data_IF_122606749496
#
_entry.id   IF_122606749496
#
_cell.length_a   1.000
_cell.length_b   1.000
_cell.length_c   1.000
_cell.angle_alpha   90.00
_cell.angle_beta   90.00
_cell.angle_gamma   90.00
#
_symmetry.space_group_name_H-M   'P 1'
#
loop_
_entity.id
_entity.type
_entity.pdbx_description
1 polymer ?
#
# COMPACT_ATOMS: atom_id res chain seq x y z
N UNK A 1 -13.54 -1.88 3.60
CA UNK A 1 -12.83 -2.47 2.87
C UNK A 1 -13.55 -3.31 1.67
N UNK A 2 -11.97 -3.57 0.48
CA UNK A 2 -12.37 -4.39 -0.44
C UNK A 2 -12.12 -6.28 -0.14
N UNK A 3 -12.52 -6.70 -1.10
CA UNK A 3 -12.36 -7.94 -0.09
C UNK A 3 -11.34 -9.11 -1.85
N UNK A 4 -10.24 -10.14 -0.93
CA UNK A 4 -9.78 -10.47 -2.42
C UNK A 4 -9.95 -10.96 -3.47
N UNK A 5 -11.33 -11.30 -2.99
CA UNK A 5 -12.22 -11.69 -4.33
C UNK A 5 -12.24 -9.98 -5.53
N UNK A 6 -12.67 -9.29 -5.28
CA UNK A 6 -12.39 -7.88 -5.93
C UNK A 6 -11.32 -7.53 -6.15
N UNK A 7 -10.04 -7.53 -5.57
CA UNK A 7 -8.80 -7.57 -5.70
C UNK A 7 -8.29 -8.29 -7.43
N UNK A 8 -8.74 -9.75 -6.65
CA UNK A 8 -8.55 -10.67 -8.49
C UNK A 8 -9.03 -10.36 -9.57
N UNK A 9 -10.37 -9.97 -9.16
CA UNK A 9 -11.28 -9.27 -10.48
C UNK A 9 -10.56 -8.37 -11.03
N UNK A 10 -10.19 -7.42 -10.15
CA UNK A 10 -9.42 -6.29 -11.16
C UNK A 10 -8.42 -6.67 -11.27
N UNK A 11 -7.26 -7.20 -11.06
CA UNK A 11 -6.06 -7.72 -11.68
C UNK A 11 -5.97 -9.01 -12.95
N UNK A 12 -7.39 -9.31 -13.08
CA UNK A 12 -7.86 -10.16 -14.05
C UNK A 12 -8.96 -9.38 -15.49
N UNK A 13 -8.92 -8.38 -15.11
CA UNK A 13 -10.05 -7.32 -15.79
C UNK A 13 -9.33 -6.39 -16.66
N UNK A 14 -8.39 -5.88 -15.74
CA UNK A 14 -7.73 -4.34 -15.86
C UNK A 14 -6.12 -4.73 -16.55
N UNK A 15 -5.61 -3.97 -17.36
CA UNK A 15 -4.51 -3.89 -17.66
C UNK A 15 -3.62 -2.66 -17.21
N UNK A 16 -2.17 -3.10 -16.47
CA UNK A 16 -1.55 -2.30 -15.58
C UNK A 16 -0.81 -1.83 -16.50
N UNK A 17 -0.35 -0.79 -15.89
CA UNK A 17 0.73 0.09 -16.57
C UNK A 17 2.49 0.13 -15.58
N UNK A 18 3.35 -0.15 -15.99
CA UNK A 18 4.39 -0.59 -15.25
C UNK A 18 4.70 0.80 -14.71
N UNK A 19 5.37 0.89 -13.68
CA UNK A 19 6.22 2.21 -12.96
C UNK A 19 5.27 2.63 -11.80
N UNK A 20 5.85 3.65 -11.48
CA UNK A 20 5.23 4.28 -10.07
C UNK A 20 5.35 5.83 -10.42
N UNK A 21 4.01 6.45 -10.60
CA UNK A 21 3.93 7.88 -11.15
C UNK A 21 2.92 8.77 -9.64
N UNK A 22 3.49 9.65 -8.66
CA UNK A 22 3.08 10.91 -8.01
C UNK A 22 3.36 12.10 -8.74
N UNK A 23 3.11 12.96 -8.75
CA UNK A 23 1.24 13.38 -9.15
C UNK A 23 1.54 14.46 -10.46
N UNK A 24 2.88 14.23 -10.86
CA UNK A 24 2.79 15.45 -12.34
C UNK A 24 2.40 14.29 -13.47
N UNK A 25 2.27 13.38 -13.74
CA UNK A 25 2.47 12.63 -14.84
C UNK A 25 1.58 11.31 -14.87
N UNK A 26 -0.02 11.66 -14.39
CA UNK A 26 -0.77 10.33 -14.31
C UNK A 26 -1.40 10.56 -15.92
N UNK A 27 -1.47 9.67 -16.56
CA UNK A 27 -2.32 9.18 -17.77
C UNK A 27 -3.40 8.73 -17.31
N UNK A 28 -4.54 10.02 -17.92
CA UNK A 28 -5.85 10.17 -17.29
C UNK A 28 -6.41 8.52 -17.76
N UNK A 29 -7.16 7.98 -16.43
CA UNK A 29 -7.83 6.68 -17.14
C UNK A 29 -6.57 5.33 -16.68
N UNK A 30 -5.25 5.81 -16.79
CA UNK A 30 -4.69 4.69 -16.10
C UNK A 30 -3.93 4.08 -15.17
N UNK A 31 -4.44 2.95 -14.88
CA UNK A 31 -4.19 2.28 -13.49
C UNK A 31 -2.82 1.73 -13.14
N UNK A 32 -2.17 1.92 -12.55
CA UNK A 32 -0.79 1.52 -12.16
C UNK A 32 -0.46 0.23 -11.14
N UNK A 33 0.77 -0.56 -11.07
CA UNK A 33 0.73 -1.72 -10.28
C UNK A 33 0.73 -1.46 -8.84
N UNK A 34 0.93 -0.25 -8.41
CA UNK A 34 1.49 0.37 -7.20
C UNK A 34 0.08 0.47 -6.47
N UNK A 35 -0.99 0.76 -7.03
CA UNK A 35 -2.36 1.42 -6.74
C UNK A 35 -2.71 0.90 -6.10
N UNK A 36 -2.72 -1.09 -6.43
CA UNK A 36 -3.35 -1.54 -5.59
C UNK A 36 -2.87 -2.10 -4.33
N UNK A 37 -1.19 -2.12 -4.26
CA UNK A 37 -0.46 -2.05 -3.33
C UNK A 37 -0.79 -1.23 -1.95
N UNK A 38 -1.36 0.04 -2.62
CA UNK A 38 -1.19 1.13 -1.68
C UNK A 38 -2.94 0.79 -1.10
N UNK A 39 -3.84 0.78 -1.54
CA UNK A 39 -5.45 0.73 -1.22
C UNK A 39 -4.91 -0.66 -0.53
N UNK A 40 -4.60 -1.82 -0.66
CA UNK A 40 -4.12 -2.97 0.38
C UNK A 40 -3.65 -2.44 1.80
N UNK A 41 -2.64 -1.84 1.38
CA UNK A 41 -2.06 -1.47 2.70
C UNK A 41 -2.79 -0.52 3.36
N UNK A 42 -3.51 0.49 2.99
CA UNK A 42 -4.45 1.62 3.38
C UNK A 42 -5.37 0.78 4.34
N UNK A 43 -6.05 -0.34 3.85
CA UNK A 43 -7.20 -0.56 4.33
C UNK A 43 -6.66 -1.33 5.75
N UNK A 44 -5.45 -2.32 5.54
CA UNK A 44 -4.62 -2.97 6.86
C UNK A 44 -4.95 -4.40 6.16
N UNK A 45 -5.02 -4.84 4.69
CA UNK A 45 -5.22 -6.09 4.87
C UNK A 45 -3.59 -6.54 4.20
N UNK A 46 -3.41 -7.48 5.39
CA UNK A 46 -1.86 -8.51 5.16
C UNK A 46 -2.37 -9.35 4.00
N UNK A 47 -3.24 -9.98 4.01
CA UNK A 47 -3.30 -11.07 3.21
C UNK A 47 -3.20 -10.26 2.10
N UNK A 48 -4.12 -9.47 1.43
CA UNK A 48 -4.21 -9.19 0.08
C UNK A 48 -2.63 -8.07 -0.61
N UNK A 49 -1.83 -7.80 0.60
CA UNK A 49 -0.61 -7.23 0.27
C UNK A 49 0.28 -8.56 -0.62
N UNK A 50 0.42 -9.91 0.54
CA UNK A 50 0.65 -10.83 0.48
C UNK A 50 0.69 -11.49 -1.30
N UNK A 51 -0.81 -11.66 -1.42
CA UNK A 51 -1.00 -12.45 -2.61
C UNK A 51 -0.94 -11.42 -4.17
N UNK A 52 -1.03 -9.46 -3.73
CA UNK A 52 -0.28 -9.19 -5.21
C UNK A 52 1.24 -9.22 -5.07
N UNK A 53 2.15 -9.04 -3.69
CA UNK A 53 3.94 -9.57 -4.01
C UNK A 53 3.96 -10.68 -4.40
N UNK A 54 2.95 -12.08 -3.83
CA UNK A 54 3.61 -12.94 -4.48
C UNK A 54 2.97 -13.57 -5.84
N UNK A 55 1.81 -13.11 -6.53
CA UNK A 55 1.33 -13.40 -7.55
C UNK A 55 1.54 -12.55 -9.11
N UNK A 56 1.71 -10.81 -8.37
CA UNK A 56 1.94 -10.27 -9.65
C UNK A 56 3.49 -9.89 -9.42
N UNK A 57 4.32 -10.37 -8.42
CA UNK A 57 5.75 -9.92 -8.63
C UNK A 57 6.01 -8.26 -7.80
N UNK A 58 4.87 -7.94 -7.30
CA UNK A 58 5.27 -6.60 -7.58
C UNK A 58 5.92 -5.71 -5.98
N UNK A 59 6.45 -5.21 -6.21
CA UNK A 59 7.37 -4.26 -5.01
C UNK A 59 6.96 -3.75 -3.97
N UNK A 60 7.23 -3.49 -2.57
CA UNK A 60 7.00 -2.52 -2.09
C UNK A 60 7.45 -1.17 -2.11
N UNK A 61 6.72 0.05 -2.27
CA UNK A 61 7.62 1.42 -1.84
C UNK A 61 7.33 2.27 -0.90
N UNK A 62 7.99 3.41 -1.08
CA UNK A 62 7.85 4.73 0.05
C UNK A 62 6.38 4.86 0.15
N UNK A 63 5.17 4.69 -0.98
CA UNK A 63 3.61 4.82 -0.60
C UNK A 63 3.03 4.17 -0.17
N UNK A 64 3.58 2.90 -0.30
CA UNK A 64 3.02 1.85 0.37
C UNK A 64 3.17 1.37 2.19
N UNK A 65 4.18 2.21 2.63
CA UNK A 65 4.03 2.33 4.07
C UNK A 65 3.41 4.14 4.64
N UNK A 66 3.61 4.77 3.53
CA UNK A 66 2.65 6.51 3.63
C UNK A 66 1.23 5.59 3.90
N UNK A 67 0.49 4.99 2.88
CA UNK A 67 -0.32 4.21 2.63
C UNK A 67 -1.22 3.32 3.83
N UNK A 68 -0.13 2.76 4.24
CA UNK A 68 -0.52 1.76 5.75
C UNK A 68 -0.44 2.45 7.44
N UNK A 69 0.29 3.44 6.89
CA UNK A 69 0.61 4.67 8.04
C UNK A 69 -0.84 5.59 7.83
N UNK A 70 -0.94 5.93 7.08
CA UNK A 70 -2.71 6.96 6.93
C UNK A 70 -3.69 5.96 7.01
N UNK A 71 -3.56 4.96 6.49
CA UNK A 71 -4.96 4.51 7.13
C UNK A 71 -4.95 3.95 8.53
N UNK A 72 -3.91 3.94 9.50
CA UNK A 72 -3.64 3.35 10.77
C UNK A 72 -3.80 2.00 10.93
N UNK A 73 -2.68 0.86 9.23
CA UNK A 73 -2.83 -0.01 9.46
C UNK A 73 -1.94 -0.81 10.30
N UNK A 74 -2.14 -0.79 11.64
CA UNK A 74 -0.74 -1.53 12.46
C UNK A 74 -0.41 -2.69 12.03
N UNK A 75 -1.33 -3.84 11.64
CA UNK A 75 -0.76 -5.07 11.09
C UNK A 75 -0.40 -5.23 9.64
N UNK A 76 -0.14 -4.15 9.03
CA UNK A 76 0.35 -3.88 7.90
C UNK A 76 1.67 -3.58 8.13
N UNK A 77 1.68 -2.20 9.05
CA UNK A 77 3.17 -2.31 9.38
C UNK A 77 3.95 -3.46 10.20
N UNK A 78 3.20 -3.80 11.04
CA UNK A 78 4.24 -4.72 11.96
C UNK A 78 4.31 -6.30 10.93
N UNK A 79 3.76 -6.46 9.68
CA UNK A 79 3.78 -7.30 8.15
C UNK A 79 5.45 -6.39 7.54
N UNK A 80 5.50 -5.53 7.70
CA UNK A 80 6.39 -5.21 6.48
C UNK A 80 7.91 -5.16 7.88
N UNK A 81 7.24 -4.52 8.99
CA UNK A 81 8.52 -4.45 9.53
C UNK A 81 9.47 -5.69 10.23
N UNK A 82 8.45 -6.99 10.05
CA UNK A 82 9.06 -8.52 10.41
C UNK A 82 9.94 -8.99 8.98
N UNK A 83 9.24 -8.38 7.43
CA UNK A 83 9.87 -8.45 6.71
C UNK A 83 11.38 -7.90 6.33
N UNK A 84 11.75 -7.00 7.51
CA UNK A 84 13.17 -5.89 7.43
C UNK A 84 12.57 -4.91 6.74
N UNK A 85 11.96 -4.61 6.33
CA UNK A 85 11.15 -3.05 5.58
C UNK A 85 11.61 -2.18 6.76
N UNK A 86 12.95 -1.01 6.58
CA UNK A 86 12.91 0.03 7.27
C UNK A 86 12.22 1.14 6.60
N UNK A 87 11.19 1.47 7.11
CA UNK A 87 10.07 2.73 7.16
C UNK A 87 11.37 4.29 7.26
N UNK A 88 10.29 5.34 6.58
CA UNK A 88 11.14 6.63 6.32
C UNK A 88 10.18 7.15 7.09
N UNK A 89 10.25 8.63 6.89
CA UNK A 89 9.49 9.93 7.12
C UNK A 89 7.75 10.03 6.42
N UNK A 90 7.98 8.91 5.17
CA UNK A 90 6.78 8.94 4.64
C UNK A 90 5.59 8.27 5.16
N UNK A 91 5.87 6.99 5.89
CA UNK A 91 5.28 6.37 6.76
C UNK A 91 4.17 7.55 7.87
N UNK A 92 5.37 8.15 8.99
CA UNK A 92 4.78 9.29 10.02
C UNK A 92 4.27 10.57 9.21
N UNK A 93 4.23 10.75 8.17
CA UNK A 93 3.47 11.86 7.79
C UNK A 93 2.08 11.38 7.08
N UNK A 94 2.26 9.92 6.35
CA UNK A 94 1.13 9.61 6.19
C UNK A 94 0.26 9.01 7.79
N UNK A 95 0.88 8.62 8.37
CA UNK A 95 0.02 8.54 10.16
C UNK A 95 -0.50 9.78 10.28
N UNK A 96 0.46 10.91 10.76
CA UNK A 96 -0.01 12.02 10.75
C UNK A 96 -1.06 12.77 9.75
N UNK A 97 -1.13 12.46 8.75
CA UNK A 97 -2.24 13.07 8.28
C UNK A 97 -3.63 12.50 8.19
N UNK A 98 -3.66 11.05 8.63
CA UNK A 98 -4.76 10.32 8.42
C UNK A 98 -5.03 10.41 10.12
N UNK A 99 -4.33 11.34 10.97
CA UNK A 99 -4.79 11.28 12.42
C UNK A 99 -4.82 10.00 13.19
N UNK A 100 -3.99 9.28 12.56
CA UNK A 100 -3.27 7.53 13.03
C UNK A 100 -2.43 7.83 14.61
N UNK A 101 -2.90 8.19 15.43
CA UNK A 101 -2.12 7.88 16.94
C UNK A 101 -1.35 6.93 17.36
N UNK A 102 -2.30 5.56 17.09
CA UNK A 102 -1.42 4.98 17.60
C UNK A 102 -0.49 3.83 16.16
N UNK A 103 -0.43 4.53 14.99
CA UNK A 103 0.46 4.70 14.08
C UNK A 103 1.58 5.49 14.34
N UNK A 104 1.80 6.30 14.47
CA UNK A 104 2.59 7.36 14.83
C UNK A 104 3.23 6.70 15.87
N UNK A 105 2.91 6.28 16.82
CA UNK A 105 3.54 5.46 18.14
C UNK A 105 4.35 4.55 18.15
N UNK A 106 4.26 3.66 16.61
CA UNK A 106 4.65 2.57 16.29
C UNK A 106 5.54 2.71 15.37
N UNK A 107 5.72 3.99 14.64
CA UNK A 107 6.58 4.07 13.02
C UNK A 107 7.87 5.42 14.46
N UNK A 108 7.45 5.59 15.69
CA UNK A 108 8.75 6.40 16.38
C UNK A 108 9.61 5.19 17.41
#
# INVERSE_FOLDING_TARGET
SYTLGWFRWVCDTVEFLPGFKWPGYKVKGAVYEGELLHYAAFQGSVEILKWLMEKKGWGLNQDTDRCAGMGGSIKVLEYLKAGGYVFDRKACDGAARGGRLEALKFLR
#
